data_IF_131909256693
#
_entry.id   IF_131909256693
#
_cell.length_a   1.000
_cell.length_b   1.000
_cell.length_c   1.000
_cell.angle_alpha   90.00
_cell.angle_beta   90.00
_cell.angle_gamma   90.00
#
_symmetry.space_group_name_H-M   'P 1'
#
loop_
_entity.id
_entity.type
_entity.pdbx_description
1 polymer ?
#
# COMPACT_ATOMS: atom_id res chain seq x y z
N UNK A 1 -79.84 3.30 -29.26
CA UNK A 1 -78.27 3.05 -29.14
C UNK A 1 -77.84 3.77 -30.43
N UNK A 2 -77.01 4.86 -30.60
CA UNK A 2 -76.41 5.33 -31.73
C UNK A 2 -75.12 4.88 -31.61
N UNK A 3 -74.21 4.53 -33.04
CA UNK A 3 -73.18 3.63 -33.15
C UNK A 3 -72.16 4.59 -32.47
N UNK A 4 -72.14 5.69 -32.22
CA UNK A 4 -71.28 6.39 -31.45
C UNK A 4 -71.26 6.05 -29.73
N UNK A 5 -72.18 5.89 -29.36
CA UNK A 5 -72.31 5.24 -28.02
C UNK A 5 -71.44 3.94 -28.03
N UNK A 6 -72.04 3.11 -28.58
CA UNK A 6 -71.24 1.76 -28.95
C UNK A 6 -70.09 1.55 -29.13
N UNK A 7 -69.51 2.77 -30.12
CA UNK A 7 -67.53 3.44 -30.27
C UNK A 7 -67.39 3.73 -29.12
N UNK A 8 -67.79 4.69 -28.17
CA UNK A 8 -67.56 5.44 -27.11
C UNK A 8 -67.09 4.17 -26.08
N UNK A 9 -68.23 3.31 -26.11
CA UNK A 9 -68.07 2.41 -24.64
C UNK A 9 -66.79 1.01 -25.34
N UNK A 10 -66.75 0.72 -26.17
CA UNK A 10 -65.57 0.47 -27.00
C UNK A 10 -64.47 0.78 -26.87
N UNK A 11 -64.17 2.21 -27.07
CA UNK A 11 -62.93 2.80 -27.33
C UNK A 11 -62.29 2.77 -25.41
N UNK A 12 -63.51 3.26 -24.60
CA UNK A 12 -63.44 3.10 -23.05
C UNK A 12 -62.71 1.67 -22.68
N UNK A 13 -63.43 0.61 -23.16
CA UNK A 13 -62.90 -1.06 -22.35
C UNK A 13 -61.18 -0.63 -23.37
N UNK A 14 -60.92 -0.47 -24.55
CA UNK A 14 -59.73 -0.50 -24.93
C UNK A 14 -58.77 0.68 -24.00
N UNK A 15 -58.86 1.59 -23.79
CA UNK A 15 -58.24 2.61 -22.99
C UNK A 15 -57.76 2.34 -21.57
N UNK A 16 -59.21 1.45 -20.84
CA UNK A 16 -58.65 0.35 -19.61
C UNK A 16 -57.46 -0.75 -20.10
N UNK A 17 -58.29 -1.30 -21.39
CA UNK A 17 -56.87 -2.30 -21.34
C UNK A 17 -55.27 -1.91 -21.35
N UNK A 18 -55.30 -0.72 -22.14
CA UNK A 18 -54.03 -0.28 -22.32
C UNK A 18 -53.27 0.81 -21.17
N UNK A 19 -54.26 0.92 -20.05
CA UNK A 19 -54.01 1.28 -19.01
C UNK A 19 -53.66 0.61 -18.29
N UNK A 20 -54.14 -1.12 -17.61
CA UNK A 20 -53.58 -2.28 -16.97
C UNK A 20 -52.49 -2.49 -17.66
N UNK A 21 -51.90 -2.55 -19.43
CA UNK A 21 -51.56 -2.96 -19.85
C UNK A 21 -49.70 -2.51 -19.53
N UNK A 22 -49.75 -1.01 -19.37
CA UNK A 22 -49.17 0.36 -18.89
C UNK A 22 -48.66 -0.21 -17.69
N UNK A 23 -49.56 -0.24 -16.72
CA UNK A 23 -49.23 -0.39 -15.20
C UNK A 23 -48.57 -1.41 -15.18
N UNK A 24 -48.16 -2.61 -15.61
CA UNK A 24 -47.33 -3.51 -15.35
C UNK A 24 -46.20 -2.90 -15.11
N UNK A 25 -45.69 -2.27 -16.51
CA UNK A 25 -44.05 -1.78 -16.56
C UNK A 25 -43.83 -0.82 -15.62
N UNK A 26 -44.97 0.18 -15.06
CA UNK A 26 -44.44 1.06 -14.56
C UNK A 26 -44.18 0.43 -13.11
N UNK A 27 -44.62 -0.49 -12.68
CA UNK A 27 -45.09 -1.09 -11.09
C UNK A 27 -43.10 -1.73 -11.41
N UNK A 28 -43.49 -2.39 -12.29
CA UNK A 28 -41.74 -3.08 -12.53
C UNK A 28 -40.67 -2.45 -12.43
N UNK A 29 -41.05 -1.36 -12.98
CA UNK A 29 -39.71 0.01 -13.31
C UNK A 29 -39.85 0.24 -11.34
N UNK A 30 -40.51 1.01 -10.80
CA UNK A 30 -40.75 0.83 -9.53
C UNK A 30 -39.88 0.29 -8.60
N UNK A 31 -39.83 -1.10 -8.36
CA UNK A 31 -39.20 -2.07 -8.07
C UNK A 31 -38.04 -2.00 -8.25
N UNK A 32 -37.29 -1.71 -9.56
CA UNK A 32 -36.14 -1.68 -10.03
C UNK A 32 -35.36 -0.86 -9.37
N UNK A 33 -36.40 0.54 -9.22
CA UNK A 33 -35.26 1.87 -8.64
C UNK A 33 -35.47 1.73 -7.20
N UNK A 34 -35.99 0.81 -6.27
CA UNK A 34 -36.51 0.38 -4.88
C UNK A 34 -35.13 -0.20 -4.63
N UNK A 35 -34.82 -1.41 -5.76
CA UNK A 35 -33.85 -2.17 -5.36
C UNK A 35 -32.18 -1.90 -5.54
N UNK A 36 -32.11 -0.57 -6.67
CA UNK A 36 -31.28 0.12 -7.00
C UNK A 36 -31.02 1.35 -5.55
N UNK A 37 -32.24 1.44 -5.37
CA UNK A 37 -31.85 2.13 -3.70
C UNK A 37 -31.21 1.86 -2.62
N UNK A 38 -31.56 0.44 -2.47
CA UNK A 38 -30.92 -0.07 -1.64
C UNK A 38 -29.91 -0.93 -1.58
N UNK A 39 -29.42 -1.08 -3.42
CA UNK A 39 -28.14 -0.97 -4.12
C UNK A 39 -26.71 0.02 -3.16
N UNK A 40 -27.38 0.88 -3.54
CA UNK A 40 -26.57 2.02 -3.10
C UNK A 40 -26.20 2.45 -1.66
N UNK A 41 -27.81 2.57 -0.97
CA UNK A 41 -27.50 2.12 0.22
C UNK A 41 -26.61 1.28 0.59
N UNK A 42 -26.98 0.08 0.46
CA UNK A 42 -25.81 -1.11 1.01
C UNK A 42 -24.14 -0.79 0.97
N UNK A 43 -24.27 -0.40 -0.52
CA UNK A 43 -22.53 0.30 -1.05
C UNK A 43 -22.32 1.41 -0.35
N UNK A 44 -22.56 2.27 0.35
CA UNK A 44 -22.47 3.14 0.65
C UNK A 44 -22.19 2.83 2.54
N UNK A 45 -23.21 2.04 3.14
CA UNK A 45 -22.71 1.37 4.32
C UNK A 45 -21.60 0.59 4.53
N UNK A 46 -21.34 -0.09 3.43
CA UNK A 46 -19.72 -1.03 2.90
C UNK A 46 -18.41 -0.11 3.10
N UNK A 47 -18.89 1.22 2.21
CA UNK A 47 -17.90 1.47 1.24
C UNK A 47 -17.37 2.91 2.63
N UNK A 48 -18.08 3.04 3.37
CA UNK A 48 -17.85 4.00 4.97
C UNK A 48 -16.70 3.78 5.54
N UNK A 49 -16.41 2.28 5.72
CA UNK A 49 -15.37 1.74 6.45
C UNK A 49 -14.72 1.42 6.23
N UNK A 50 -14.64 1.38 4.75
CA UNK A 50 -13.44 0.73 4.08
C UNK A 50 -12.63 1.70 3.60
N UNK A 51 -13.15 3.06 3.67
CA UNK A 51 -12.21 4.41 3.37
C UNK A 51 -11.93 4.97 4.54
N UNK A 52 -12.33 4.53 6.01
CA UNK A 52 -11.39 4.64 7.14
C UNK A 52 -10.47 4.32 7.43
N UNK A 53 -10.42 2.90 6.95
CA UNK A 53 -9.67 1.77 7.51
C UNK A 53 -8.99 2.02 6.42
N UNK A 54 -8.88 2.11 5.44
CA UNK A 54 -7.65 2.48 4.33
C UNK A 54 -7.20 3.96 4.73
N UNK A 55 -7.60 5.00 5.31
CA UNK A 55 -7.08 6.50 5.90
C UNK A 55 -6.22 5.78 7.07
N UNK A 56 -6.50 4.96 7.88
CA UNK A 56 -6.09 4.52 9.22
C UNK A 56 -4.42 3.81 9.09
N UNK A 57 -4.43 2.68 7.74
CA UNK A 57 -3.68 2.29 7.04
C UNK A 57 -2.67 3.02 6.40
N UNK A 58 -3.40 4.19 5.67
CA UNK A 58 -2.20 4.95 5.29
C UNK A 58 -1.53 6.10 6.65
N UNK A 59 -2.17 6.38 7.20
CA UNK A 59 -1.63 6.88 9.00
C UNK A 59 -0.95 6.63 9.37
N UNK A 60 -0.92 5.23 9.52
CA UNK A 60 -0.22 3.99 9.69
C UNK A 60 1.12 3.66 9.82
N UNK A 61 0.92 3.83 7.99
CA UNK A 61 2.12 3.57 7.32
C UNK A 61 3.19 4.86 7.21
N UNK A 62 2.56 5.63 6.79
CA UNK A 62 3.24 7.90 6.94
C UNK A 62 3.99 7.89 8.40
N UNK A 63 3.30 7.15 9.20
CA UNK A 63 4.14 6.98 10.58
C UNK A 63 5.33 6.16 10.90
N UNK A 64 5.40 4.39 9.87
CA UNK A 64 6.24 4.30 9.81
C UNK A 64 7.40 4.40 9.12
N UNK A 65 7.20 5.20 7.93
CA UNK A 65 8.00 5.62 6.88
C UNK A 65 9.50 6.36 8.00
N UNK A 66 8.29 7.35 8.68
CA UNK A 66 9.06 8.73 9.33
C UNK A 66 10.26 7.90 10.58
N UNK A 67 9.26 6.48 11.03
CA UNK A 67 10.12 6.07 11.97
C UNK A 67 11.67 5.45 10.88
N UNK A 68 11.62 4.83 9.36
CA UNK A 68 12.40 4.27 8.99
C UNK A 68 13.49 5.50 8.88
N UNK A 69 12.89 6.47 8.13
CA UNK A 69 14.11 7.70 8.23
C UNK A 69 15.18 8.20 8.96
N UNK A 70 14.54 7.63 10.59
CA UNK A 70 15.30 7.82 11.92
C UNK A 70 16.01 6.99 11.60
N UNK A 71 15.41 6.02 11.71
CA UNK A 71 16.50 4.26 11.84
C UNK A 71 17.41 4.43 10.68
N UNK A 72 17.04 5.33 9.64
CA UNK A 72 17.99 5.37 8.45
C UNK A 72 19.38 6.36 8.94
N UNK A 73 18.54 7.06 9.08
CA UNK A 73 19.77 8.41 10.04
C UNK A 73 21.29 7.62 10.99
N UNK A 74 19.66 7.23 11.75
CA UNK A 74 20.94 6.03 13.03
C UNK A 74 22.07 5.62 12.25
N UNK A 75 21.77 4.20 11.42
CA UNK A 75 22.05 3.64 10.77
C UNK A 75 23.84 4.32 10.33
N UNK A 76 23.38 5.51 9.66
CA UNK A 76 24.61 6.35 8.82
C UNK A 76 25.30 6.60 10.05
N UNK A 77 24.76 7.09 11.11
CA UNK A 77 25.54 8.15 12.22
C UNK A 77 26.48 6.85 12.83
N UNK A 78 25.87 5.62 13.49
CA UNK A 78 26.37 4.80 13.23
C UNK A 78 27.39 3.41 12.68
N UNK A 79 27.37 3.70 11.49
CA UNK A 79 28.05 3.19 10.53
C UNK A 79 29.50 4.18 10.14
N UNK A 80 29.22 5.65 10.15
CA UNK A 80 30.33 6.76 10.23
C UNK A 80 30.93 6.49 11.83
N UNK A 81 30.30 6.50 12.80
CA UNK A 81 31.14 6.04 14.02
C UNK A 81 32.13 5.02 13.95
N UNK A 82 31.21 3.63 13.70
CA UNK A 82 31.91 2.34 13.22
C UNK A 82 33.37 2.68 12.35
N UNK A 83 33.34 3.63 11.24
CA UNK A 83 34.44 3.83 9.99
C UNK A 83 35.35 4.78 10.87
N UNK A 84 35.20 5.32 11.97
CA UNK A 84 36.29 6.50 12.78
C UNK A 84 37.25 5.50 13.74
N UNK A 85 36.38 4.51 14.61
CA UNK A 85 36.67 3.44 15.52
C UNK A 85 37.83 2.62 14.58
N UNK A 86 37.28 1.77 13.20
CA UNK A 86 38.46 0.82 12.89
C UNK A 86 39.07 2.04 12.33
N UNK A 87 39.48 3.08 11.98
CA UNK A 87 40.44 4.03 11.89
C UNK A 87 41.14 4.39 12.80
N UNK A 88 40.79 4.77 14.16
CA UNK A 88 41.39 4.75 15.22
C UNK A 88 42.09 3.15 15.30
N UNK A 89 41.49 2.43 15.67
CA UNK A 89 42.38 0.81 15.87
C UNK A 89 43.23 0.53 15.08
N UNK A 90 42.89 0.69 13.49
CA UNK A 90 43.87 0.61 12.92
C UNK A 90 44.89 1.28 12.84
N UNK A 91 44.58 2.78 12.93
CA UNK A 91 46.31 3.72 13.34
C UNK A 91 46.58 3.01 14.80
N UNK A 92 46.21 2.68 15.94
CA UNK A 92 46.87 2.17 16.89
C UNK A 92 47.34 1.11 17.27
N UNK A 93 47.24 0.13 16.04
CA UNK A 93 47.67 -1.25 16.31
C UNK A 93 48.62 -1.87 14.67
N UNK A 94 48.42 -1.17 13.78
CA UNK A 94 48.60 -1.05 12.14
C UNK A 94 50.31 -0.40 12.62
N UNK A 95 50.60 0.17 13.10
CA UNK A 95 51.84 1.14 13.09
C UNK A 95 52.89 0.23 13.66
N UNK A 96 52.28 -0.18 15.22
CA UNK A 96 53.05 -1.50 16.19
C UNK A 96 52.81 -2.78 15.59
N UNK A 97 52.16 -3.44 14.77
CA UNK A 97 51.91 -4.81 14.68
C UNK A 97 52.83 -4.63 13.31
N UNK A 98 52.79 -3.88 12.27
CA UNK A 98 54.05 -3.62 11.46
C UNK A 98 55.60 -3.20 11.91
N UNK A 99 56.02 -2.99 12.91
CA UNK A 99 57.30 -2.87 13.24
C UNK A 99 57.50 -3.82 13.92
N UNK A 100 56.75 -5.06 14.58
CA UNK A 100 56.88 -6.23 15.07
C UNK A 100 56.77 -7.42 14.34
N UNK A 101 55.86 -7.23 13.04
CA UNK A 101 56.56 -7.86 12.17
C UNK A 101 58.18 -7.80 10.96
N UNK A 102 58.15 -6.44 10.85
CA UNK A 102 59.75 -6.03 10.53
C UNK A 102 60.59 -6.32 11.47
N UNK A 103 60.55 -6.69 12.72
CA UNK A 103 61.58 -7.13 13.89
C UNK A 103 61.75 -8.58 13.35
N UNK A 104 60.61 -9.53 13.57
CA UNK A 104 60.45 -10.60 13.56
C UNK A 104 61.27 -11.06 12.10
N UNK A 105 60.82 -10.31 10.88
CA UNK A 105 61.48 -10.98 9.99
C UNK A 105 62.93 -10.62 9.55
N UNK A 106 63.03 -9.39 10.29
CA UNK A 106 64.58 -9.51 10.55
C UNK A 106 65.65 -10.05 11.39
N UNK A 107 65.11 -10.41 12.11
CA UNK A 107 66.02 -11.70 13.19
C UNK A 107 65.55 -12.86 12.33
N UNK A 108 64.06 -13.17 11.56
CA UNK A 108 64.16 -14.93 10.38
C UNK A 108 65.25 -14.71 9.81
N UNK A 109 65.31 -13.21 8.91
CA UNK A 109 66.29 -13.60 7.91
C UNK A 109 67.96 -13.44 8.33
N UNK A 110 68.08 -12.57 9.75
CA UNK A 110 69.33 -12.99 10.03
C UNK A 110 70.03 -14.00 10.74
N UNK A 111 68.62 -14.94 11.36
CA UNK A 111 68.89 -16.52 11.42
C UNK A 111 69.06 -17.11 10.15
N UNK A 112 68.29 -16.76 9.15
CA UNK A 112 68.56 -17.61 8.00
C UNK A 112 69.34 -16.91 6.62
N UNK A 113 70.38 -15.87 7.10
CA UNK A 113 70.86 -15.25 6.25
C UNK A 113 72.33 -14.98 6.56
N UNK A 114 72.66 -16.35 6.36
CA UNK A 114 74.27 -16.76 5.92
C UNK A 114 75.06 -17.75 5.33
N UNK A 115 73.90 -18.16 4.17
CA UNK A 115 74.38 -18.74 3.51
C UNK A 115 73.77 -18.64 2.06
N UNK A 116 74.17 -17.71 1.06
CA UNK A 116 74.17 -17.39 -0.19
C UNK A 116 76.30 -17.08 -0.38
N UNK A 117 76.52 -18.15 -1.29
CA UNK A 117 77.81 -18.06 -1.86
C UNK A 117 77.33 -16.92 -3.17
#
# INVERSE_FOLDING_TARGET
MNGGEIAALVAAGGFVLLVLFTAVPLLKLGRVLDETRNSIRDLNESVSPLLTELTETVTATNKQLARVDVITENVAEVSANINSLVAVFTSAVGSPLAKFAGIAQSLASSLTGKKKK
#
